data_IF_518806470406
#
_entry.id   IF_518806470406
#
_cell.length_a   1.000
_cell.length_b   1.000
_cell.length_c   1.000
_cell.angle_alpha   90.00
_cell.angle_beta   90.00
_cell.angle_gamma   90.00
#
_symmetry.space_group_name_H-M   'P 1'
#
loop_
_entity.id
_entity.type
_entity.pdbx_description
1 polymer ?
#
# COMPACT_ATOMS: atom_id res chain seq x y z
N UNK A 1 5.81 12.92 19.11
CA UNK A 1 6.20 10.91 18.73
C UNK A 1 6.25 10.57 17.42
N UNK A 2 6.76 10.16 16.63
CA UNK A 2 6.19 9.95 15.47
C UNK A 2 5.69 8.32 15.45
N UNK A 3 4.22 7.97 14.89
CA UNK A 3 3.70 6.64 15.34
C UNK A 3 4.69 5.44 15.57
N UNK A 4 4.52 4.30 15.70
CA UNK A 4 5.60 3.22 15.78
C UNK A 4 5.15 2.60 14.52
N UNK A 5 5.90 2.19 13.27
CA UNK A 5 5.12 1.86 12.02
C UNK A 5 5.21 0.13 12.03
N UNK A 6 4.23 -0.56 12.52
CA UNK A 6 4.35 -2.20 12.44
C UNK A 6 5.00 -3.19 11.27
N UNK A 7 5.55 -2.37 10.28
CA UNK A 7 5.92 -2.93 9.12
C UNK A 7 6.65 -1.79 8.12
N UNK A 8 8.06 -1.76 8.00
CA UNK A 8 8.87 -0.80 7.64
C UNK A 8 9.63 -1.38 6.60
N UNK A 9 9.51 -2.41 6.19
CA UNK A 9 10.10 -3.11 5.04
C UNK A 9 10.55 -1.97 3.85
N UNK A 10 9.48 -1.75 3.34
CA UNK A 10 9.39 -0.76 2.22
C UNK A 10 10.37 0.14 2.27
N UNK A 11 10.22 0.73 3.69
CA UNK A 11 11.46 2.10 3.48
C UNK A 11 12.81 1.62 4.29
N UNK A 12 13.15 0.70 4.28
CA UNK A 12 14.38 0.20 4.98
C UNK A 12 14.93 -0.37 3.35
N UNK A 13 14.17 -0.89 2.56
CA UNK A 13 14.76 -1.99 1.36
C UNK A 13 15.14 -0.86 0.58
N UNK A 14 14.57 0.73 0.41
CA UNK A 14 14.77 1.82 -0.41
C UNK A 14 16.09 2.60 0.29
N UNK A 15 16.26 2.29 1.79
CA UNK A 15 17.22 2.60 2.59
C UNK A 15 18.60 1.90 1.88
N UNK A 16 18.33 1.02 1.22
CA UNK A 16 19.61 -0.24 1.39
C UNK A 16 19.76 -0.96 2.48
N UNK A 17 19.12 -0.95 3.33
CA UNK A 17 19.14 -1.92 4.64
C UNK A 17 18.76 -3.44 4.53
N UNK A 18 19.39 -4.38 5.23
CA UNK A 18 18.95 -5.48 5.44
C UNK A 18 17.66 -5.87 5.39
N UNK A 19 16.95 -6.33 5.24
CA UNK A 19 15.35 -6.37 4.92
C UNK A 19 14.89 -7.92 5.16
N UNK A 20 14.29 -9.07 5.66
CA UNK A 20 14.21 -10.46 5.87
C UNK A 20 13.12 -10.82 4.78
N UNK A 21 12.59 -9.94 3.78
CA UNK A 21 12.10 -10.21 2.66
C UNK A 21 11.76 -9.38 1.63
N UNK A 22 11.53 -9.57 0.41
CA UNK A 22 11.28 -8.44 -0.65
C UNK A 22 10.28 -7.86 -0.11
N UNK A 23 9.78 -6.56 -0.12
CA UNK A 23 8.77 -5.90 0.28
C UNK A 23 8.09 -5.64 -1.73
N UNK A 24 6.96 -6.06 -2.00
CA UNK A 24 5.58 -5.62 -2.39
C UNK A 24 4.93 -4.81 -2.46
N UNK A 25 4.64 -3.97 -3.30
CA UNK A 25 3.63 -2.89 -4.10
C UNK A 25 2.93 -3.16 -5.74
N UNK A 26 1.76 -2.98 -5.52
CA UNK A 26 1.04 -2.95 -7.02
C UNK A 26 1.05 -1.21 -7.65
N UNK A 27 1.35 -0.70 -8.58
CA UNK A 27 1.25 0.41 -9.21
C UNK A 27 -0.62 0.12 -9.31
N UNK A 28 -1.62 1.14 -8.60
CA UNK A 28 -3.12 1.08 -9.15
C UNK A 28 -3.44 -0.45 -8.94
N UNK A 29 -3.10 -1.00 -7.46
CA UNK A 29 -3.66 -2.05 -6.71
C UNK A 29 -5.07 -1.76 -6.45
N UNK A 30 -5.77 -0.37 -6.52
CA UNK A 30 -6.94 -0.08 -5.98
C UNK A 30 -7.70 0.36 -7.10
N UNK A 31 -8.21 -0.43 -7.82
CA UNK A 31 -8.86 0.01 -9.30
C UNK A 31 -10.33 -0.84 -9.45
N UNK A 32 -10.41 -0.40 -10.57
CA UNK A 32 -11.98 -0.86 -10.92
C UNK A 32 -12.35 -2.10 -11.48
N UNK A 33 -11.10 -3.19 -11.06
CA UNK A 33 -11.15 -4.50 -11.12
C UNK A 33 -11.41 -4.94 -9.67
N UNK A 34 -11.49 -4.49 -8.80
CA UNK A 34 -11.72 -4.60 -7.23
C UNK A 34 -13.63 -4.03 -7.43
N UNK A 35 -14.66 -5.20 -7.04
CA UNK A 35 -15.95 -4.72 -6.99
C UNK A 35 -15.92 -3.91 -5.93
N UNK A 36 -15.14 -3.97 -5.21
CA UNK A 36 -15.50 -3.04 -3.52
C UNK A 36 -15.11 -1.68 -3.97
N UNK A 37 -13.76 -1.46 -4.96
CA UNK A 37 -13.79 -0.51 -5.34
C UNK A 37 -14.84 0.62 -6.06
N UNK A 38 -15.72 -0.12 -6.58
CA UNK A 38 -16.58 0.09 -7.54
C UNK A 38 -17.69 0.66 -6.77
N UNK A 39 -17.91 0.22 -5.88
CA UNK A 39 -19.20 0.31 -5.40
C UNK A 39 -18.71 1.49 -4.27
N UNK A 40 -17.57 2.06 -3.33
CA UNK A 40 -16.74 3.15 -2.57
C UNK A 40 -16.85 4.24 -3.90
N UNK A 41 -16.61 3.70 -5.40
CA UNK A 41 -16.74 4.80 -5.91
C UNK A 41 -18.04 5.65 -6.53
N UNK A 42 -18.98 4.52 -6.77
CA UNK A 42 -20.38 4.60 -6.69
C UNK A 42 -21.57 5.82 -5.63
N UNK A 43 -20.54 5.48 -4.57
CA UNK A 43 -20.97 6.06 -2.91
C UNK A 43 -20.67 7.61 -2.80
N UNK A 44 -18.84 7.65 -3.65
CA UNK A 44 -18.19 9.19 -3.49
C UNK A 44 -18.97 10.07 -4.39
N UNK A 45 -19.47 10.30 -5.53
CA UNK A 45 -20.02 10.88 -6.34
C UNK A 45 -18.41 11.64 -7.25
N UNK A 46 -18.73 11.71 -8.32
CA UNK A 46 -17.71 12.56 -9.76
C UNK A 46 -17.06 13.37 -8.63
#
# INVERSE_FOLDING_TARGET
MPAELKNDLYLRALARQPVERTPVWVMRQAGRYLPEYLDVRQQAGD
#
